data_IF_336629728976
#
_entry.id   IF_336629728976
#
_cell.length_a   1.000
_cell.length_b   1.000
_cell.length_c   1.000
_cell.angle_alpha   90.00
_cell.angle_beta   90.00
_cell.angle_gamma   90.00
#
_symmetry.space_group_name_H-M   'P 1'
#
loop_
_entity.id
_entity.type
_entity.pdbx_description
1 polymer ?
#
# COMPACT_ATOMS: atom_id res chain seq x y z
N UNK A 1 -14.46 -30.94 40.19
CA UNK A 1 -14.66 -30.55 38.26
C UNK A 1 -14.34 -29.14 38.46
N UNK A 2 -12.79 -28.63 38.18
CA UNK A 2 -12.30 -27.11 37.79
C UNK A 2 -12.20 -27.31 36.28
N UNK A 3 -12.90 -26.69 35.89
CA UNK A 3 -12.83 -25.88 34.22
C UNK A 3 -11.49 -26.03 33.83
N UNK A 4 -10.67 -26.23 33.68
CA UNK A 4 -9.18 -25.71 33.03
C UNK A 4 -9.99 -24.68 31.35
N UNK A 5 -10.42 -23.32 31.75
CA UNK A 5 -10.19 -22.74 30.36
C UNK A 5 -8.96 -22.57 30.24
N UNK A 6 -7.95 -23.38 29.23
CA UNK A 6 -7.20 -22.87 28.34
C UNK A 6 -7.41 -21.58 27.36
N UNK A 7 -6.53 -20.62 28.11
CA UNK A 7 -6.29 -19.36 27.52
C UNK A 7 -6.00 -19.95 25.77
N UNK A 8 -6.29 -19.73 25.07
CA UNK A 8 -5.63 -19.68 23.47
C UNK A 8 -5.70 -17.85 23.84
N UNK A 9 -4.87 -17.76 24.27
CA UNK A 9 -4.52 -15.75 24.30
C UNK A 9 -3.84 -16.09 23.15
N UNK A 10 -4.59 -15.48 21.76
CA UNK A 10 -4.37 -14.61 20.74
C UNK A 10 -2.94 -13.72 21.24
N UNK A 11 -2.11 -14.66 20.73
CA UNK A 11 -0.48 -14.01 20.72
C UNK A 11 -0.69 -12.95 19.29
N UNK A 12 -0.86 -11.73 20.07
CA UNK A 12 -1.06 -10.77 18.51
C UNK A 12 0.29 -10.63 17.81
N UNK A 13 -0.41 -10.10 16.80
CA UNK A 13 0.76 -9.89 16.01
C UNK A 13 2.25 -9.17 16.50
N UNK A 14 1.73 -8.08 16.94
CA UNK A 14 2.62 -7.19 17.93
C UNK A 14 2.33 -6.97 19.19
N UNK A 15 3.30 -6.44 20.08
CA UNK A 15 3.25 -6.44 21.03
C UNK A 15 2.13 -5.07 21.43
N UNK A 16 1.02 -5.49 22.54
CA UNK A 16 0.42 -4.34 22.55
C UNK A 16 0.21 -3.56 24.17
N UNK A 17 0.04 -2.70 24.20
CA UNK A 17 0.36 -1.99 25.59
C UNK A 17 -1.06 -2.22 26.59
N UNK A 18 -1.16 -1.59 28.04
CA UNK A 18 -2.20 -1.73 28.80
C UNK A 18 -3.68 -1.14 27.93
N UNK A 19 -2.92 0.12 27.01
CA UNK A 19 -4.55 0.50 26.24
C UNK A 19 -4.68 0.05 25.49
N UNK A 20 -4.40 -1.22 24.83
CA UNK A 20 -4.96 -1.79 23.74
C UNK A 20 -4.95 -1.59 22.77
N UNK A 21 -3.27 -0.75 22.31
CA UNK A 21 -2.71 -0.52 20.65
C UNK A 21 -1.40 -0.88 20.69
N UNK A 22 -1.11 -0.95 19.89
CA UNK A 22 0.52 -1.41 19.51
C UNK A 22 1.86 -0.22 19.74
N UNK A 23 1.32 0.44 20.86
CA UNK A 23 2.35 1.78 21.24
C UNK A 23 1.52 2.15 22.29
N UNK A 24 2.74 2.91 23.22
CA UNK A 24 2.51 3.19 24.95
C UNK A 24 1.79 4.30 24.59
N UNK A 25 1.12 4.60 25.74
CA UNK A 25 0.54 5.26 26.44
C UNK A 25 1.40 6.76 25.95
N UNK A 26 2.43 6.84 26.24
CA UNK A 26 3.13 8.21 26.47
C UNK A 26 3.44 8.70 24.79
N UNK A 27 3.49 7.50 23.93
CA UNK A 27 3.76 7.87 22.57
C UNK A 27 2.31 8.13 22.29
N UNK A 28 1.11 7.74 22.11
CA UNK A 28 -0.12 7.82 21.55
C UNK A 28 -0.44 8.90 22.12
N UNK A 29 -0.28 9.69 23.22
CA UNK A 29 -0.47 11.44 24.20
C UNK A 29 0.49 12.45 22.83
N UNK A 30 1.32 12.08 22.76
CA UNK A 30 2.48 12.67 22.06
C UNK A 30 1.94 12.85 20.61
N UNK A 31 1.20 11.51 19.73
CA UNK A 31 0.95 11.16 18.67
C UNK A 31 -0.23 12.13 18.79
N UNK A 32 -1.40 12.33 19.49
CA UNK A 32 -2.14 13.12 19.61
C UNK A 32 -2.31 14.62 19.42
N UNK A 33 -1.20 15.01 20.15
CA UNK A 33 -1.03 16.26 20.38
C UNK A 33 -0.76 16.75 18.69
N UNK A 34 -0.23 15.87 17.80
CA UNK A 34 0.72 16.39 16.29
C UNK A 34 -0.57 16.15 16.05
N UNK A 35 -1.37 15.18 15.76
CA UNK A 35 -2.53 14.81 15.23
C UNK A 35 -3.49 15.70 15.02
N UNK A 36 -3.71 16.35 16.63
CA UNK A 36 -4.67 17.49 16.74
C UNK A 36 -3.98 19.22 15.84
N UNK A 37 -2.63 19.06 15.69
CA UNK A 37 -2.52 20.18 15.14
C UNK A 37 -2.82 20.24 13.61
N UNK A 38 -1.95 19.16 13.27
CA UNK A 38 -2.59 18.81 11.69
C UNK A 38 -4.01 18.61 11.22
N UNK A 39 -4.43 18.32 12.25
CA UNK A 39 -6.78 18.68 11.76
C UNK A 39 -6.66 19.70 11.72
N UNK A 40 -6.06 21.01 12.56
CA UNK A 40 -6.32 21.90 12.39
C UNK A 40 -5.96 22.86 10.96
N UNK A 41 -4.43 22.55 10.79
CA UNK A 41 -3.88 22.85 9.78
C UNK A 41 -4.82 22.65 8.51
N UNK A 42 -5.43 21.51 8.71
CA UNK A 42 -6.26 20.92 7.51
C UNK A 42 -7.39 21.94 6.99
N UNK A 43 -7.73 22.82 8.17
CA UNK A 43 -9.03 23.94 7.28
C UNK A 43 -8.08 25.02 6.32
N UNK A 44 -6.79 25.22 6.94
CA UNK A 44 -5.85 26.21 6.24
C UNK A 44 -5.33 25.41 4.52
N UNK A 45 -5.26 23.85 4.50
CA UNK A 45 -5.10 23.51 3.60
C UNK A 45 -5.93 23.32 2.77
N UNK A 46 -7.20 23.80 2.71
CA UNK A 46 -8.05 23.95 1.68
C UNK A 46 -7.86 24.75 0.59
N UNK A 47 -6.85 24.52 0.01
CA UNK A 47 -6.59 26.09 -1.06
C UNK A 47 -7.28 25.39 -2.53
N UNK A 48 -7.95 26.00 -3.59
CA UNK A 48 -8.57 25.93 -4.58
C UNK A 48 -7.94 25.02 -5.46
N UNK A 49 -7.12 23.92 -5.39
CA UNK A 49 -6.53 23.23 -6.07
C UNK A 49 -7.56 21.98 -6.71
N UNK A 50 -7.66 22.14 -8.24
CA UNK A 50 -8.70 20.96 -8.73
C UNK A 50 -8.28 19.50 -8.84
N UNK A 51 -8.66 18.85 -8.09
CA UNK A 51 -8.23 17.16 -8.24
C UNK A 51 -9.18 16.63 -9.84
N UNK A 52 -8.16 16.06 -10.55
CA UNK A 52 -8.28 15.70 -11.58
C UNK A 52 -8.21 13.92 -11.37
N UNK A 53 -9.35 12.96 -12.12
CA UNK A 53 -9.25 11.23 -12.09
C UNK A 53 -8.07 11.17 -13.17
N UNK A 54 -7.88 10.24 -13.34
CA UNK A 54 -6.85 9.33 -14.41
C UNK A 54 -7.44 9.78 -15.72
N UNK A 55 -6.53 10.05 -16.75
CA UNK A 55 -6.78 10.68 -18.04
C UNK A 55 -7.55 9.08 -18.74
N UNK A 56 -8.56 9.26 -18.89
CA UNK A 56 -9.27 7.99 -19.39
C UNK A 56 -10.24 8.62 -20.86
N UNK A 57 -11.02 7.28 -21.25
CA UNK A 57 -11.81 7.13 -22.41
C UNK A 57 -12.54 6.11 -22.63
N UNK A 58 -12.83 5.61 -24.20
CA UNK A 58 -13.02 4.66 -24.25
C UNK A 58 -12.38 3.53 -25.53
N UNK A 59 -12.06 2.40 -25.61
CA UNK A 59 -11.17 1.73 -26.73
C UNK A 59 -12.48 0.27 -27.10
N UNK A 60 -12.18 0.11 -28.40
CA UNK A 60 -12.00 -0.97 -29.16
C UNK A 60 -10.94 -1.96 -28.90
N UNK A 61 -11.21 -3.46 -28.15
CA UNK A 61 -10.08 -4.12 -27.57
C UNK A 61 -10.38 -5.41 -28.75
N UNK A 62 -9.80 -5.76 -29.40
CA UNK A 62 -9.38 -6.92 -30.37
C UNK A 62 -8.04 -7.71 -29.83
N UNK A 63 -8.56 -9.22 -29.93
CA UNK A 63 -7.95 -10.25 -28.87
C UNK A 63 -7.63 -11.10 -30.03
N UNK A 64 -6.51 -11.62 -30.48
CA UNK A 64 -6.08 -13.10 -30.89
C UNK A 64 -4.91 -13.57 -30.72
N UNK A 65 -5.22 -14.77 -30.98
CA UNK A 65 -4.83 -15.88 -30.73
C UNK A 65 -3.69 -16.54 -31.62
N UNK A 66 -2.24 -16.99 -31.69
CA UNK A 66 -1.59 -17.49 -32.54
C UNK A 66 -0.60 -17.64 -32.15
N UNK A 67 0.15 -18.65 -33.12
CA UNK A 67 1.63 -18.65 -33.42
C UNK A 67 2.11 -17.30 -33.53
N UNK A 68 3.57 -16.98 -32.65
CA UNK A 68 4.38 -15.63 -33.37
C UNK A 68 4.14 -15.45 -34.93
N UNK A 69 4.52 -15.95 -35.84
CA UNK A 69 4.54 -15.86 -37.54
C UNK A 69 2.79 -14.68 -37.62
N UNK A 70 1.59 -16.29 -36.76
CA UNK A 70 0.96 -14.92 -37.30
C UNK A 70 0.26 -13.80 -36.71
N UNK A 71 0.72 -13.57 -35.49
CA UNK A 71 0.60 -12.51 -34.34
C UNK A 71 1.82 -11.25 -34.94
N UNK A 72 2.82 -11.42 -36.04
CA UNK A 72 3.40 -10.66 -36.27
C UNK A 72 2.97 -10.31 -37.73
N UNK A 73 2.45 -10.60 -38.70
CA UNK A 73 1.65 -10.33 -39.62
C UNK A 73 0.39 -9.62 -39.22
N UNK A 74 -0.20 -9.93 -38.50
CA UNK A 74 -1.60 -8.73 -37.54
C UNK A 74 -0.54 -7.52 -37.18
N UNK A 75 0.25 -7.47 -36.33
CA UNK A 75 1.17 -6.32 -36.38
C UNK A 75 1.60 -5.74 -37.06
N UNK A 76 1.91 -6.15 -38.54
CA UNK A 76 2.58 -5.41 -39.88
C UNK A 76 1.27 -4.97 -40.58
N UNK A 77 -0.05 -5.47 -40.41
CA UNK A 77 -1.18 -4.64 -41.07
C UNK A 77 -1.53 -3.44 -40.14
N UNK A 78 -1.20 -3.57 -38.90
CA UNK A 78 -1.92 -2.13 -38.28
C UNK A 78 -0.08 -1.22 -38.56
N UNK A 79 0.82 -1.60 -38.73
CA UNK A 79 1.81 -0.77 -38.40
C UNK A 79 1.66 0.05 -39.82
N UNK A 80 0.90 -0.76 -41.35
CA UNK A 80 0.99 -0.50 -42.48
C UNK A 80 -0.03 0.40 -42.92
N UNK A 81 -1.57 -0.03 -41.91
CA UNK A 81 -2.79 0.69 -41.86
C UNK A 81 -3.12 0.84 -40.74
N UNK A 82 -3.15 1.94 -40.58
CA UNK A 82 -4.22 2.77 -39.31
C UNK A 82 -5.47 2.56 -38.99
N UNK A 83 -6.53 2.40 -40.46
CA UNK A 83 -7.88 2.49 -40.67
C UNK A 83 -8.50 0.92 -40.04
N UNK A 84 -9.74 1.34 -39.71
CA UNK A 84 -10.59 0.08 -39.08
C UNK A 84 -10.71 -0.98 -39.36
N UNK A 85 -10.95 -0.58 -40.87
CA UNK A 85 -11.17 -1.42 -41.93
C UNK A 85 -10.77 -2.66 -42.40
N UNK A 86 -9.40 -2.51 -42.10
CA UNK A 86 -8.30 -3.83 -42.23
C UNK A 86 -8.35 -4.93 -41.64
N UNK A 87 -8.88 -4.52 -39.91
CA UNK A 87 -9.23 -5.94 -39.21
C UNK A 87 -10.22 -6.61 -38.69
N UNK A 88 -11.57 -5.87 -38.77
CA UNK A 88 -13.06 -6.58 -38.71
C UNK A 88 -12.99 -7.32 -39.91
N UNK A 89 -11.97 -7.37 -41.30
CA UNK A 89 -12.32 -8.31 -42.33
C UNK A 89 -11.13 -9.88 -42.21
N UNK A 90 -10.49 -9.47 -41.01
CA UNK A 90 -9.82 -10.66 -40.82
C UNK A 90 -10.58 -11.58 -40.01
N UNK A 91 -10.50 -12.85 -40.74
CA UNK A 91 -11.64 -13.93 -40.02
C UNK A 91 -10.78 -14.43 -38.77
N UNK A 92 -9.81 -14.10 -38.20
CA UNK A 92 -9.12 -14.23 -37.40
C UNK A 92 -9.05 -13.34 -35.61
N UNK A 93 -9.81 -12.72 -35.59
CA UNK A 93 -9.99 -12.36 -34.12
C UNK A 93 -10.94 -13.21 -33.29
N UNK A 94 -10.05 -13.53 -32.39
CA UNK A 94 -10.90 -14.57 -31.56
C UNK A 94 -11.79 -13.88 -30.68
N UNK A 95 -11.75 -12.55 -29.79
CA UNK A 95 -12.67 -11.87 -29.08
C UNK A 95 -12.79 -10.31 -29.71
N UNK A 96 -13.65 -10.04 -28.95
CA UNK A 96 -13.91 -8.61 -29.62
C UNK A 96 -14.98 -7.62 -28.82
N UNK A 97 -14.42 -6.27 -28.20
CA UNK A 97 -14.86 -5.94 -27.63
C UNK A 97 -15.30 -4.27 -27.48
N UNK A 98 -16.15 -4.43 -28.03
CA UNK A 98 -16.39 -2.40 -28.04
C UNK A 98 -16.78 -1.46 -27.07
N UNK A 99 -16.10 -0.38 -27.28
CA UNK A 99 -16.45 0.54 -26.20
C UNK A 99 -16.38 0.37 -24.56
N UNK A 100 -14.84 -0.25 -24.97
CA UNK A 100 -14.01 -0.54 -23.49
C UNK A 100 -13.38 0.87 -22.69
N UNK A 101 -14.35 1.47 -21.58
CA UNK A 101 -13.77 2.23 -20.63
C UNK A 101 -12.23 1.81 -20.19
N UNK A 102 -11.50 3.09 -20.39
CA UNK A 102 -10.23 2.66 -20.77
C UNK A 102 -9.10 3.79 -19.60
N UNK A 103 -8.50 3.57 -18.63
CA UNK A 103 -8.03 4.62 -17.79
C UNK A 103 -6.44 4.39 -18.27
N UNK A 104 -5.40 5.60 -18.60
CA UNK A 104 -4.28 5.77 -18.36
C UNK A 104 -3.63 5.83 -17.17
N UNK A 105 -2.57 5.09 -16.53
CA UNK A 105 -1.91 5.18 -15.32
C UNK A 105 -0.40 5.32 -16.08
N UNK A 106 0.38 6.60 -15.55
CA UNK A 106 1.89 6.64 -16.62
C UNK A 106 2.17 6.43 -18.20
N UNK A 107 2.54 5.38 -17.96
CA UNK A 107 2.87 4.42 -19.87
C UNK A 107 1.96 3.63 -19.57
N UNK A 108 0.86 2.90 -18.26
CA UNK A 108 0.42 1.88 -18.36
C UNK A 108 -1.23 2.03 -18.97
N UNK A 109 -1.72 1.03 -19.58
CA UNK A 109 -3.18 1.55 -19.20
C UNK A 109 -4.42 0.40 -18.46
N UNK A 110 -5.69 0.64 -18.20
CA UNK A 110 -5.89 -0.10 -17.71
C UNK A 110 -7.58 -0.16 -17.89
N UNK A 111 -8.24 -1.37 -18.43
CA UNK A 111 -9.51 -1.91 -18.51
C UNK A 111 -10.21 -1.25 -17.44
N UNK A 112 -11.28 -0.61 -17.47
CA UNK A 112 -12.31 -0.04 -16.26
C UNK A 112 -13.57 -1.38 -16.62
N UNK A 113 -13.54 -1.86 -15.54
CA UNK A 113 -14.77 -3.24 -14.86
C UNK A 113 -14.63 -4.70 -16.23
N UNK A 114 -13.69 -4.74 -17.14
CA UNK A 114 -13.58 -5.67 -17.63
C UNK A 114 -12.64 -7.18 -17.07
N UNK A 115 -12.98 -8.30 -16.34
CA UNK A 115 -12.23 -9.22 -15.70
C UNK A 115 -11.72 -9.87 -16.48
N UNK A 116 -12.30 -9.87 -17.88
CA UNK A 116 -11.85 -10.79 -19.04
C UNK A 116 -10.44 -10.43 -19.89
N UNK A 117 -10.14 -9.08 -19.79
CA UNK A 117 -8.57 -8.56 -20.19
C UNK A 117 -7.93 -8.74 -18.91
N UNK A 118 -6.51 -8.67 -19.59
CA UNK A 118 -5.59 -8.48 -18.47
C UNK A 118 -5.44 -6.65 -18.00
N UNK A 119 -5.08 -6.80 -16.38
CA UNK A 119 -5.82 -6.11 -15.20
C UNK A 119 -4.72 -4.73 -15.58
N UNK A 120 -3.39 -4.89 -16.33
CA UNK A 120 -2.60 -3.76 -16.79
C UNK A 120 -2.17 -4.07 -17.89
N UNK A 121 -2.20 -3.44 -18.70
CA UNK A 121 -2.17 -3.49 -20.39
C UNK A 121 -0.55 -2.36 -20.76
N UNK A 122 0.46 -3.25 -21.31
CA UNK A 122 1.37 -2.32 -21.09
C UNK A 122 1.77 -2.84 -22.63
N UNK A 123 1.58 -1.45 -23.34
CA UNK A 123 1.64 -1.95 -24.96
C UNK A 123 3.13 -1.42 -25.01
N UNK A 124 3.94 -2.46 -25.95
CA UNK A 124 5.28 -2.80 -26.33
C UNK A 124 5.32 -1.55 -27.34
N UNK A 125 4.18 -1.32 -28.11
CA UNK A 125 4.55 -0.13 -29.35
C UNK A 125 2.98 0.70 -29.52
N UNK A 126 3.11 1.85 -29.95
CA UNK A 126 2.22 2.51 -30.47
C UNK A 126 2.41 3.25 -31.56
N UNK A 127 0.95 3.27 -32.74
CA UNK A 127 1.02 4.15 -33.80
C UNK A 127 -0.31 4.55 -34.04
N UNK A 128 -0.22 5.98 -33.14
CA UNK A 128 -1.33 7.15 -33.49
C UNK A 128 -2.26 6.15 -32.48
N UNK A 129 -3.76 6.05 -32.36
CA UNK A 129 -4.51 5.63 -31.22
C UNK A 129 -4.60 3.89 -31.31
N UNK A 130 -3.74 3.36 -31.84
CA UNK A 130 -3.23 1.91 -31.91
C UNK A 130 -2.49 1.22 -31.31
N UNK A 131 -2.63 0.75 -30.03
CA UNK A 131 -2.19 0.24 -28.73
C UNK A 131 -1.63 -1.45 -28.77
N UNK A 132 -0.78 -2.30 -28.77
CA UNK A 132 -0.97 -3.36 -28.47
C UNK A 132 0.24 -3.95 -27.52
N UNK A 133 -0.30 -5.31 -27.08
CA UNK A 133 0.91 -6.42 -26.16
C UNK A 133 1.01 -7.64 -26.76
N UNK A 134 1.96 -8.40 -26.34
CA UNK A 134 1.82 -9.49 -26.71
C UNK A 134 2.04 -9.99 -25.51
N UNK A 135 0.91 -10.91 -24.86
CA UNK A 135 0.97 -11.81 -23.86
C UNK A 135 1.09 -13.05 -24.21
N UNK A 136 2.12 -14.19 -24.13
CA UNK A 136 2.31 -15.39 -24.80
C UNK A 136 1.87 -15.58 -26.22
N UNK A 137 0.60 -16.53 -26.32
CA UNK A 137 0.25 -16.94 -27.30
C UNK A 137 -0.98 -15.93 -28.25
N UNK A 138 -1.12 -15.15 -27.24
CA UNK A 138 -1.81 -13.87 -27.16
C UNK A 138 -1.77 -12.61 -27.79
N UNK A 139 -2.21 -12.14 -28.45
CA UNK A 139 -2.15 -10.39 -29.42
C UNK A 139 -3.70 -9.81 -28.59
N UNK A 140 -3.08 -8.42 -27.83
CA UNK A 140 -4.22 -7.57 -27.39
C UNK A 140 -3.88 -6.59 -28.01
N UNK A 141 -4.87 -5.98 -29.03
CA UNK A 141 -4.61 -4.48 -29.52
C UNK A 141 -6.10 -3.92 -29.44
N UNK A 142 -5.69 -2.57 -28.72
CA UNK A 142 -6.42 -1.60 -28.27
C UNK A 142 -6.30 -0.51 -28.83
N UNK A 143 -7.76 -0.34 -29.58
CA UNK A 143 -7.77 1.37 -30.50
C UNK A 143 -8.36 2.46 -29.30
N UNK A 144 -7.96 3.23 -29.17
CA UNK A 144 -8.68 4.42 -28.41
C UNK A 144 -9.77 5.25 -29.31
N UNK A 145 -10.75 4.92 -29.33
CA UNK A 145 -11.88 5.51 -29.96
C UNK A 145 -12.38 6.86 -29.71
N UNK A 146 -11.27 7.62 -28.51
CA UNK A 146 -11.54 8.73 -27.86
C UNK A 146 -10.65 9.45 -27.66
N UNK A 147 -9.80 10.69 -27.71
CA UNK A 147 -9.12 11.07 -27.20
C UNK A 147 -9.29 10.99 -25.51
N UNK A 148 -8.65 10.30 -24.80
CA UNK A 148 -8.45 10.46 -23.17
C UNK A 148 -8.50 11.94 -22.87
N UNK A 149 -9.23 11.88 -21.61
CA UNK A 149 -9.64 13.13 -20.86
C UNK A 149 -9.42 12.82 -19.54
N UNK A 150 -8.82 14.02 -18.89
CA UNK A 150 -9.10 13.76 -17.29
C UNK A 150 -9.93 14.94 -16.78
N UNK A 151 -11.08 13.80 -16.14
CA UNK A 151 -12.54 14.32 -15.88
C UNK A 151 -12.10 15.29 -14.65
N UNK A 152 -12.80 16.43 -13.95
CA UNK A 152 -12.75 16.66 -12.90
C UNK A 152 -13.61 16.24 -12.05
N UNK A 153 -12.61 15.33 -10.92
CA UNK A 153 -13.33 14.99 -9.54
C UNK A 153 -14.50 15.99 -8.73
N UNK A 154 -15.79 15.71 -8.59
CA UNK A 154 -16.82 16.31 -8.30
C UNK A 154 -16.22 17.00 -6.58
N UNK A 155 -16.44 18.27 -6.53
CA UNK A 155 -16.20 19.19 -5.30
C UNK A 155 -16.42 18.12 -3.80
N UNK A 156 -17.73 17.34 -4.11
CA UNK A 156 -18.24 16.83 -2.85
C UNK A 156 -17.01 15.79 -2.56
N UNK A 157 -15.83 15.10 -3.43
CA UNK A 157 -15.20 14.19 -2.83
C UNK A 157 -13.51 15.17 -2.84
N UNK A 158 -13.31 16.15 -3.96
CA UNK A 158 -12.08 16.94 -3.22
C UNK A 158 -11.47 16.66 -2.08
N UNK A 159 -12.32 17.07 -0.88
CA UNK A 159 -11.88 17.29 0.43
C UNK A 159 -11.83 16.43 0.97
N UNK A 160 -11.78 14.65 0.00
CA UNK A 160 -11.44 13.61 0.98
C UNK A 160 -10.03 13.39 0.66
N UNK A 161 -9.89 13.77 -1.25
CA UNK A 161 -8.80 13.57 -1.23
C UNK A 161 -7.44 14.45 -0.54
N UNK A 162 -8.21 15.48 -0.30
CA UNK A 162 -6.97 16.64 0.23
C UNK A 162 -7.10 16.06 1.28
N UNK A 163 -7.82 15.51 2.41
CA UNK A 163 -7.69 14.90 3.48
C UNK A 163 -6.56 14.16 3.63
N UNK A 164 -6.61 13.29 2.60
CA UNK A 164 -5.27 12.13 3.10
C UNK A 164 -3.72 13.39 2.59
N UNK A 165 -3.39 14.17 1.52
CA UNK A 165 -3.00 14.75 0.93
C UNK A 165 -2.22 15.97 1.77
N UNK A 166 -3.18 16.11 2.81
CA UNK A 166 -2.64 17.10 3.84
C UNK A 166 -2.55 16.60 5.01
N UNK A 167 -2.58 14.99 5.35
CA UNK A 167 -2.23 14.28 6.53
C UNK A 167 -0.82 13.65 6.57
N UNK A 168 -0.66 13.28 5.19
CA UNK A 168 -0.02 11.95 4.80
C UNK A 168 1.46 13.14 3.99
N UNK A 169 2.34 13.20 4.03
CA UNK A 169 3.40 13.19 3.33
C UNK A 169 4.00 12.53 2.52
N UNK A 170 3.22 11.79 0.84
CA UNK A 170 4.09 10.51 0.69
C UNK A 170 5.69 10.64 0.39
N UNK A 171 6.39 12.09 0.34
CA UNK A 171 7.76 12.10 -0.05
C UNK A 171 8.42 11.86 1.02
N UNK A 172 7.81 11.51 2.37
CA UNK A 172 8.53 11.43 3.82
C UNK A 172 9.08 9.57 3.45
N UNK A 173 9.50 9.30 2.63
CA UNK A 173 9.53 7.60 2.61
C UNK A 173 10.20 6.88 3.70
N UNK A 174 9.77 5.74 3.68
CA UNK A 174 10.01 4.41 4.58
C UNK A 174 11.58 5.02 5.18
N UNK A 175 12.39 4.64 3.71
CA UNK A 175 13.33 4.42 3.68
C UNK A 175 14.71 5.14 2.14
N UNK A 176 14.35 6.69 2.14
CA UNK A 176 14.86 7.45 1.02
C UNK A 176 15.92 6.79 0.45
N UNK A 177 17.20 6.34 1.05
CA UNK A 177 18.16 5.90 0.25
C UNK A 177 18.77 4.45 0.63
N UNK A 178 17.52 4.03 0.93
CA UNK A 178 17.95 2.48 1.41
C UNK A 178 18.17 1.34 0.46
N UNK A 179 18.83 1.23 0.30
CA UNK A 179 19.21 -0.13 -0.59
C UNK A 179 18.79 -1.80 0.40
N UNK A 180 18.39 -2.49 -0.84
CA UNK A 180 18.26 -4.19 -0.19
C UNK A 180 19.35 -4.54 0.24
N UNK A 181 19.33 -5.32 1.70
CA UNK A 181 19.87 -5.98 2.76
C UNK A 181 20.84 -6.17 2.17
N UNK A 182 22.30 -6.08 2.38
CA UNK A 182 23.15 -6.91 2.09
C UNK A 182 23.68 -7.45 3.19
N UNK A 183 23.71 -9.12 2.99
CA UNK A 183 24.19 -10.05 3.68
C UNK A 183 25.91 -10.19 3.80
N UNK A 184 26.43 -9.80 2.72
CA UNK A 184 27.82 -9.70 3.03
C UNK A 184 28.29 -8.34 3.82
N UNK A 185 29.39 -9.11 4.86
CA UNK A 185 29.60 -8.63 5.95
C UNK A 185 31.12 -7.97 5.33
N UNK A 186 31.42 -6.92 4.13
CA UNK A 186 32.41 -6.34 4.49
C UNK A 186 33.15 -5.72 5.63
N UNK A 187 34.45 -5.24 5.89
CA UNK A 187 34.98 -4.99 7.15
C UNK A 187 34.21 -3.52 7.44
N UNK A 188 34.51 -3.83 9.01
CA UNK A 188 33.59 -2.82 9.97
C UNK A 188 33.79 -1.97 11.13
N UNK A 189 35.06 -1.11 10.60
CA UNK A 189 36.62 -0.99 11.57
C UNK A 189 35.74 0.02 12.67
N UNK A 190 34.88 0.71 12.54
CA UNK A 190 34.10 1.57 14.10
C UNK A 190 33.37 0.42 14.86
N UNK A 191 32.38 -0.73 14.15
CA UNK A 191 31.74 -1.33 14.62
C UNK A 191 32.91 -2.60 15.46
N UNK A 192 34.02 -3.42 14.71
CA UNK A 192 35.24 -3.92 15.33
C UNK A 192 35.71 -2.83 16.46
N UNK A 193 35.81 -1.87 16.06
CA UNK A 193 36.27 -0.57 17.82
C UNK A 193 35.56 -0.86 18.68
N UNK A 194 33.96 -0.41 18.72
CA UNK A 194 33.07 -0.73 19.57
C UNK A 194 32.98 -2.05 20.41
N UNK A 195 33.24 -2.97 19.74
CA UNK A 195 33.55 -4.47 20.43
C UNK A 195 34.78 -4.91 21.33
N UNK A 196 35.81 -4.16 20.01
CA UNK A 196 37.23 -4.47 20.81
C UNK A 196 37.10 -3.51 22.47
N UNK A 197 36.57 -2.36 22.75
CA UNK A 197 36.37 -1.68 24.02
C UNK A 197 35.62 -2.17 24.41
N UNK A 198 34.49 -3.26 24.36
CA UNK A 198 33.04 -3.96 25.11
C UNK A 198 33.92 -5.06 26.02
N UNK A 199 34.93 -5.71 25.30
CA UNK A 199 35.80 -6.48 25.44
C UNK A 199 37.06 -6.39 26.25
N UNK A 200 37.70 -5.07 26.17
CA UNK A 200 38.33 -4.79 26.78
C UNK A 200 38.26 -4.11 28.37
N UNK A 201 36.78 -3.59 28.06
CA UNK A 201 35.85 -2.91 29.48
C UNK A 201 35.42 -3.90 30.77
N UNK A 202 35.08 -5.39 30.11
CA UNK A 202 34.99 -6.18 30.46
C UNK A 202 35.43 -6.98 30.91
N UNK A 203 35.80 -7.28 32.19
CA UNK A 203 37.09 -8.58 32.48
C UNK A 203 36.80 -9.75 31.94
N UNK A 204 37.95 -10.32 31.68
CA UNK A 204 37.60 -11.31 31.20
C UNK A 204 37.63 -12.84 32.13
N UNK A 205 36.27 -13.42 32.19
CA UNK A 205 35.76 -13.90 33.55
C UNK A 205 34.40 -14.05 33.43
N UNK A 206 33.55 -13.12 32.66
CA UNK A 206 32.34 -13.33 32.47
C UNK A 206 31.81 -13.52 31.35
N UNK A 207 31.97 -14.93 30.74
CA UNK A 207 31.53 -15.42 29.17
C UNK A 207 30.44 -15.59 29.19
N UNK A 208 29.18 -15.05 30.03
CA UNK A 208 27.82 -15.00 29.71
C UNK A 208 27.26 -13.67 29.44
N UNK A 209 28.35 -12.75 29.59
CA UNK A 209 27.59 -11.38 29.32
C UNK A 209 27.02 -11.34 27.64
N UNK A 210 26.21 -10.92 27.55
CA UNK A 210 25.29 -10.52 26.22
C UNK A 210 25.77 -9.26 25.72
N UNK A 211 25.82 -8.96 24.29
CA UNK A 211 26.64 -7.58 23.91
C UNK A 211 25.92 -6.40 24.96
N UNK A 212 24.57 -6.71 24.57
CA UNK A 212 23.44 -5.62 25.62
C UNK A 212 24.38 -5.61 27.05
N UNK A 213 24.46 -6.72 27.90
CA UNK A 213 24.63 -6.24 28.87
C UNK A 213 25.72 -5.71 29.16
N UNK A 214 26.88 -5.72 28.27
CA UNK A 214 28.12 -5.31 28.25
C UNK A 214 27.82 -3.43 27.98
N UNK A 215 26.79 -3.15 27.29
CA UNK A 215 26.36 -1.98 26.70
C UNK A 215 25.92 -0.99 28.06
N UNK A 216 25.12 -1.90 28.48
CA UNK A 216 24.42 -1.50 29.82
C UNK A 216 25.61 -0.80 31.30
N UNK A 217 26.51 -1.54 31.14
CA UNK A 217 27.94 -1.64 32.10
C UNK A 217 28.11 -0.23 31.73
N UNK A 218 28.71 -0.19 30.50
CA UNK A 218 29.07 1.48 30.02
C UNK A 218 28.69 2.48 29.68
N UNK A 219 26.92 2.32 30.01
CA UNK A 219 26.15 3.39 29.55
C UNK A 219 26.27 5.32 29.91
N UNK A 220 27.04 5.02 31.34
CA UNK A 220 27.96 6.09 31.58
C UNK A 220 29.53 7.06 31.31
N UNK A 221 29.81 5.81 30.04
CA UNK A 221 31.30 6.09 29.83
C UNK A 221 31.38 7.15 28.38
N UNK A 222 32.12 7.83 28.84
CA UNK A 222 32.15 9.42 27.49
C UNK A 222 32.41 8.61 26.12
N UNK A 223 33.81 7.31 26.14
CA UNK A 223 34.36 6.69 25.25
C UNK A 223 33.30 5.96 24.87
N UNK A 224 32.69 4.95 25.45
CA UNK A 224 31.35 4.46 25.30
C UNK A 224 30.46 4.85 23.73
N UNK A 225 30.21 6.00 24.07
CA UNK A 225 29.25 6.80 23.58
C UNK A 225 29.64 7.19 22.35
N UNK A 226 31.01 7.42 22.29
CA UNK A 226 31.85 7.83 20.88
C UNK A 226 32.17 6.90 19.92
N UNK A 227 32.41 5.90 20.53
CA UNK A 227 32.16 4.28 19.65
C UNK A 227 30.96 4.03 18.93
N UNK A 228 30.04 4.14 20.20
CA UNK A 228 28.74 3.76 19.77
C UNK A 228 27.89 4.30 18.61
N UNK A 229 28.78 5.76 18.69
CA UNK A 229 27.97 7.15 17.67
C UNK A 229 28.81 6.58 16.30
N UNK A 230 29.87 6.27 16.29
CA UNK A 230 30.41 5.99 15.13
C UNK A 230 30.50 4.82 14.41
N UNK A 231 29.98 3.58 14.99
CA UNK A 231 29.70 1.82 14.73
C UNK A 231 28.15 2.42 14.33
N UNK A 232 27.09 3.30 14.47
CA UNK A 232 25.86 3.75 13.97
C UNK A 232 25.97 4.23 12.89
N UNK A 233 26.89 5.55 12.62
CA UNK A 233 26.79 6.01 11.31
C UNK A 233 28.25 5.50 10.56
N UNK A 234 28.93 4.49 10.89
CA UNK A 234 28.73 3.37 9.57
C UNK A 234 28.05 2.94 9.18
N UNK A 235 27.26 1.92 10.20
CA UNK A 235 25.90 1.39 10.07
C UNK A 235 25.14 1.58 8.98
N UNK A 236 24.54 3.09 9.18
CA UNK A 236 23.87 3.70 8.42
C UNK A 236 24.15 3.50 6.86
N UNK A 237 26.02 4.41 6.66
CA UNK A 237 26.53 4.88 5.51
C UNK A 237 26.57 3.06 5.07
N UNK A 238 26.41 2.27 5.24
CA UNK A 238 26.67 0.35 4.84
C UNK A 238 25.20 0.16 4.21
N UNK A 239 24.41 0.44 4.79
CA UNK A 239 22.73 0.42 4.35
C UNK A 239 22.57 -0.85 5.26
N UNK A 240 22.98 -1.34 6.33
CA UNK A 240 23.00 -2.53 6.94
C UNK A 240 22.22 -3.00 8.32
N UNK A 241 22.28 -3.87 8.50
CA UNK A 241 20.43 -4.68 9.38
C UNK A 241 22.22 -5.26 11.01
N UNK A 242 22.29 -4.67 11.87
CA UNK A 242 23.07 -5.12 13.11
C UNK A 242 22.29 -4.93 13.89
N UNK A 243 21.20 -6.24 14.45
CA UNK A 243 20.29 -6.36 15.39
C UNK A 243 20.94 -5.62 16.87
N UNK A 244 21.75 -6.59 17.24
CA UNK A 244 22.48 -5.94 18.55
C UNK A 244 22.93 -4.54 18.95
N UNK A 245 23.35 -4.11 17.65
CA UNK A 245 23.85 -2.85 17.64
C UNK A 245 22.63 -1.68 17.90
N UNK A 246 21.75 -1.80 16.98
CA UNK A 246 20.64 -1.05 17.33
C UNK A 246 19.63 -1.22 18.64
N UNK A 247 19.57 -2.18 18.63
CA UNK A 247 19.45 -1.88 19.96
C UNK A 247 20.21 -0.94 21.35
N UNK A 248 21.53 -1.65 21.25
CA UNK A 248 22.28 -0.77 21.97
C UNK A 248 21.83 0.86 21.66
N UNK A 249 21.69 0.98 20.06
CA UNK A 249 21.76 2.42 20.04
C UNK A 249 20.29 3.44 20.10
N UNK A 250 19.27 2.35 20.19
CA UNK A 250 18.18 2.82 20.75
C UNK A 250 18.14 3.18 22.59
N UNK A 251 18.44 2.39 22.64
CA UNK A 251 19.21 2.45 24.61
C UNK A 251 19.82 3.45 24.55
N UNK A 252 20.59 3.90 24.69
CA UNK A 252 21.54 4.52 25.02
C UNK A 252 21.75 6.07 23.99
N UNK A 253 21.62 6.02 22.96
CA UNK A 253 21.48 7.03 22.01
C UNK A 253 20.16 7.77 21.64
N UNK A 254 19.01 6.95 22.05
CA UNK A 254 17.62 7.16 22.10
C UNK A 254 16.68 6.81 20.90
N UNK A 255 15.82 7.18 20.77
CA UNK A 255 14.88 6.60 19.21
C UNK A 255 14.81 7.38 18.36
N UNK A 256 15.48 8.75 18.07
CA UNK A 256 15.72 8.81 16.51
C UNK A 256 17.24 8.53 16.00
N UNK A 257 18.02 8.10 16.79
CA UNK A 257 19.68 7.29 16.60
C UNK A 257 18.68 6.04 15.95
N UNK A 258 17.96 5.49 16.56
CA UNK A 258 17.43 4.07 16.12
C UNK A 258 16.79 3.91 14.94
N UNK A 259 16.07 5.17 14.38
CA UNK A 259 15.07 5.51 13.34
C UNK A 259 15.90 5.79 12.36
N UNK A 260 16.96 6.33 12.26
CA UNK A 260 17.89 6.85 11.31
C UNK A 260 18.67 5.23 10.96
N UNK A 261 19.12 4.24 12.08
CA UNK A 261 19.47 3.01 11.87
C UNK A 261 18.79 2.89 10.43
N UNK A 262 17.56 2.29 11.74
CA UNK A 262 16.59 1.32 10.79
C UNK A 262 15.66 1.59 9.52
N UNK A 263 15.69 3.59 9.31
CA UNK A 263 15.49 3.59 7.50
C UNK A 263 16.74 3.66 6.76
N UNK A 264 17.66 3.27 6.90
CA UNK A 264 19.20 2.85 6.45
C UNK A 264 19.02 1.82 5.52
N UNK A 265 17.80 0.82 5.01
CA UNK A 265 18.18 -0.07 4.25
C UNK A 265 16.50 -0.75 4.83
N UNK A 266 16.46 -1.60 3.57
CA UNK A 266 15.21 -2.07 3.02
C UNK A 266 15.02 -3.63 3.68
N UNK A 267 13.99 -4.37 4.43
CA UNK A 267 13.82 -5.86 4.29
C UNK A 267 12.95 -5.85 3.73
N UNK A 268 13.16 -7.11 2.70
CA UNK A 268 12.16 -7.68 2.25
C UNK A 268 12.14 -8.79 2.42
N UNK A 269 10.68 -9.64 2.77
CA UNK A 269 10.11 -10.86 2.82
C UNK A 269 10.36 -12.12 1.99
N UNK A 270 11.09 -13.10 2.42
CA UNK A 270 11.67 -14.12 1.82
C UNK A 270 10.17 -14.75 1.23
N UNK A 271 9.24 -14.74 2.03
CA UNK A 271 7.67 -15.28 1.64
C UNK A 271 6.47 -15.17 2.21
N UNK A 272 5.60 -15.56 2.15
CA UNK A 272 4.14 -15.02 2.46
C UNK A 272 3.96 -14.78 4.04
N UNK A 273 4.30 -15.46 4.49
CA UNK A 273 4.41 -16.09 6.15
C UNK A 273 5.83 -15.08 6.38
N UNK A 274 6.53 -14.54 6.11
CA UNK A 274 7.80 -13.33 6.79
C UNK A 274 7.06 -12.39 7.41
N UNK A 275 7.54 -12.43 8.57
CA UNK A 275 7.02 -11.13 9.69
C UNK A 275 7.81 -10.13 9.57
N UNK A 276 9.23 -10.51 9.12
CA UNK A 276 10.02 -9.71 9.21
C UNK A 276 9.78 -8.00 8.97
N UNK A 277 9.40 -7.85 7.61
CA UNK A 277 9.50 -6.92 7.02
C UNK A 277 7.89 -5.88 7.98
N UNK A 278 7.43 -6.51 7.82
CA UNK A 278 6.22 -5.94 9.07
C UNK A 278 6.39 -5.51 10.18
N UNK A 279 7.61 -6.15 11.29
CA UNK A 279 8.02 -5.83 12.24
C UNK A 279 9.24 -4.73 12.23
N UNK A 280 9.86 -4.81 11.41
CA UNK A 280 10.87 -3.41 10.78
C UNK A 280 9.89 -2.16 10.69
N UNK A 281 8.66 -2.25 9.68
CA UNK A 281 7.94 -1.28 9.69
C UNK A 281 6.91 -0.75 10.95
N UNK A 282 6.89 -2.13 11.75
CA UNK A 282 5.97 -1.72 13.29
C UNK A 282 7.21 -0.82 14.31
N UNK A 283 8.59 -1.29 13.76
CA UNK A 283 9.57 -0.82 14.51
C UNK A 283 9.72 0.66 14.00
N UNK A 284 9.86 1.21 12.89
CA UNK A 284 10.20 2.15 11.92
C UNK A 284 8.87 3.54 12.82
N UNK A 285 7.36 3.16 12.73
CA UNK A 285 6.40 3.69 13.27
C UNK A 285 6.40 3.62 14.41
N UNK A 286 6.99 2.89 15.53
CA UNK A 286 7.48 3.29 16.80
C UNK A 286 8.02 4.26 17.12
N UNK A 287 9.63 4.14 16.44
CA UNK A 287 10.74 5.15 16.44
C UNK A 287 10.08 6.39 16.22
N UNK A 288 9.64 6.55 14.98
CA UNK A 288 9.29 7.42 14.63
C UNK A 288 8.10 8.71 14.84
N UNK A 289 7.48 7.89 16.05
CA UNK A 289 6.19 8.37 16.77
C UNK A 289 7.08 8.81 18.60
N UNK A 290 7.81 8.15 18.65
CA UNK A 290 8.45 8.47 19.96
C UNK A 290 9.78 9.37 19.95
N UNK A 291 10.02 9.87 18.56
CA UNK A 291 10.82 10.59 17.91
C UNK A 291 10.25 11.99 17.73
N UNK A 292 8.67 11.56 17.52
CA UNK A 292 7.87 13.07 16.40
C UNK A 292 8.27 13.50 15.23
N UNK A 293 8.57 12.41 14.50
CA UNK A 293 9.20 12.48 13.02
C UNK A 293 7.36 11.73 12.49
N UNK A 294 6.49 12.75 12.42
CA UNK A 294 4.86 12.50 11.84
C UNK A 294 4.93 11.62 10.40
N UNK A 295 5.65 12.52 9.34
CA UNK A 295 5.26 12.18 8.26
C UNK A 295 5.89 10.43 8.07
N UNK A 296 7.50 10.02 8.52
CA UNK A 296 7.38 9.11 8.85
C UNK A 296 6.61 7.49 9.95
N UNK A 297 6.02 8.18 10.56
CA UNK A 297 5.03 7.73 11.55
C UNK A 297 3.80 6.77 10.55
N UNK A 298 3.20 8.56 9.51
CA UNK A 298 1.52 8.26 9.22
C UNK A 298 2.34 7.13 7.87
N UNK A 299 3.56 7.35 7.35
CA UNK A 299 3.87 6.20 6.36
C UNK A 299 3.83 4.55 6.63
N UNK A 300 4.57 4.73 7.77
CA UNK A 300 4.72 2.91 8.19
C UNK A 300 3.55 2.54 9.40
N UNK A 301 3.16 3.64 9.74
CA UNK A 301 1.60 3.15 10.01
C UNK A 301 0.67 2.30 9.22
N UNK A 302 0.52 3.62 7.46
CA UNK A 302 -0.06 2.93 6.68
C UNK A 302 0.24 1.69 6.47
N UNK A 303 1.51 1.63 6.06
CA UNK A 303 2.09 0.23 5.01
C UNK A 303 1.68 -0.68 6.05
N UNK A 304 1.37 -0.51 7.63
CA UNK A 304 0.87 -1.73 8.15
C UNK A 304 -0.06 -1.73 7.95
N UNK A 305 -0.96 -1.05 8.20
CA UNK A 305 -2.85 -0.95 7.54
C UNK A 305 -2.48 -1.64 6.29
N UNK A 306 -2.03 -1.31 5.02
CA UNK A 306 -2.20 -1.74 3.44
C UNK A 306 -1.31 -2.80 3.24
N UNK A 307 -0.35 -3.27 4.20
CA UNK A 307 0.00 -4.54 4.11
C UNK A 307 1.09 -4.66 3.06
N UNK A 308 2.36 -2.95 2.38
CA UNK A 308 2.63 -2.81 1.59
C UNK A 308 4.28 -2.79 2.11
N UNK A 309 4.89 -3.95 1.58
CA UNK A 309 5.98 -4.19 2.06
C UNK A 309 6.66 -5.22 1.14
N UNK A 310 7.94 -4.72 0.85
CA UNK A 310 8.54 -5.69 -0.80
C UNK A 310 8.72 -7.08 0.38
N UNK A 311 8.52 -8.26 -1.09
CA UNK A 311 8.33 -9.57 -0.91
C UNK A 311 8.60 -10.24 -2.07
N UNK A 312 9.16 -11.09 -1.60
CA UNK A 312 9.19 -12.02 -2.81
C UNK A 312 8.12 -13.00 -3.83
N UNK A 313 7.17 -13.09 -2.48
CA UNK A 313 6.37 -14.09 -2.94
C UNK A 313 4.80 -13.23 -2.26
N UNK A 314 3.83 -13.49 -2.90
CA UNK A 314 2.41 -13.27 -2.80
C UNK A 314 2.19 -13.13 -1.38
N UNK A 315 1.42 -12.04 -0.61
CA UNK A 315 1.47 -12.24 0.81
C UNK A 315 0.10 -12.99 0.83
N UNK A 316 -1.05 -13.49 -0.13
CA UNK A 316 -2.45 -13.33 0.40
C UNK A 316 -2.73 -14.15 1.51
N UNK A 317 -1.98 -15.60 1.49
CA UNK A 317 -2.03 -16.65 2.42
C UNK A 317 -2.11 -16.03 3.86
N UNK A 318 -1.31 -15.01 4.22
CA UNK A 318 -1.27 -14.55 5.58
C UNK A 318 -1.91 -13.14 6.04
N UNK A 319 -1.93 -12.62 5.00
CA UNK A 319 -2.89 -11.50 5.30
C UNK A 319 -4.69 -11.06 5.58
N UNK A 320 -5.24 -12.46 6.01
CA UNK A 320 -6.15 -13.01 6.75
C UNK A 320 -5.61 -12.85 8.74
N UNK A 321 -4.94 -13.02 8.90
CA UNK A 321 -4.38 -13.45 10.03
C UNK A 321 -3.84 -11.66 10.66
N UNK A 322 -3.13 -10.96 10.22
CA UNK A 322 -2.82 -9.69 10.08
C UNK A 322 -3.66 -8.45 11.11
N UNK A 323 -3.39 -7.77 11.84
CA UNK A 323 -4.18 -6.27 12.09
C UNK A 323 -4.33 -5.69 10.91
N UNK A 324 -5.24 -4.91 10.74
CA UNK A 324 -5.16 -3.38 10.20
C UNK A 324 -5.02 -2.59 11.02
N UNK A 325 -4.96 -2.23 12.44
CA UNK A 325 -4.46 -1.48 13.30
C UNK A 325 -4.97 -0.06 12.84
N UNK A 326 -6.25 0.43 12.17
CA UNK A 326 -7.60 1.46 12.28
C UNK A 326 -7.85 2.31 13.78
N UNK A 327 -7.76 1.32 14.77
CA UNK A 327 -8.07 1.70 16.00
C UNK A 327 -7.28 2.89 16.39
N UNK A 328 -5.66 2.26 16.17
CA UNK A 328 -4.81 3.47 17.08
C UNK A 328 -4.93 4.70 16.11
N UNK A 329 -5.29 5.16 14.36
CA UNK A 329 -5.21 6.55 13.93
C UNK A 329 -6.78 6.36 14.32
N UNK A 330 -7.63 6.15 15.15
CA UNK A 330 -9.01 6.68 15.42
C UNK A 330 -8.79 7.11 16.64
N UNK A 331 -7.70 6.83 17.63
CA UNK A 331 -7.76 7.11 18.91
C UNK A 331 -6.60 8.03 18.87
N UNK A 332 -6.16 8.40 17.51
CA UNK A 332 -5.30 9.94 17.55
C UNK A 332 -6.14 11.10 17.10
N UNK A 333 -7.22 10.97 17.29
CA UNK A 333 -8.23 11.78 16.28
C UNK A 333 -8.21 12.01 15.11
N UNK A 334 -7.38 11.40 14.26
CA UNK A 334 -7.80 11.07 12.97
C UNK A 334 -8.80 11.16 12.53
N UNK A 335 -10.00 11.51 11.09
CA UNK A 335 -11.15 11.15 11.15
C UNK A 335 -10.63 10.00 9.67
N UNK A 336 -10.44 8.71 10.42
CA UNK A 336 -10.27 7.70 9.91
C UNK A 336 -11.65 7.38 8.39
N UNK A 337 -12.92 7.94 8.28
CA UNK A 337 -13.89 7.49 7.25
C UNK A 337 -12.99 8.59 5.92
N UNK A 338 -13.21 10.21 6.50
CA UNK A 338 -12.68 10.84 5.06
C UNK A 338 -11.44 10.26 4.58
N UNK A 339 -10.36 9.80 5.81
CA UNK A 339 -9.00 9.35 5.25
C UNK A 339 -8.62 8.27 4.28
N UNK A 340 -9.58 7.29 5.11
CA UNK A 340 -9.86 5.72 4.19
C UNK A 340 -10.62 6.00 3.10
N UNK A 341 -11.73 6.73 2.68
CA UNK A 341 -12.14 6.91 1.27
C UNK A 341 -11.15 7.75 0.79
N UNK A 342 -10.68 8.71 0.95
CA UNK A 342 -10.06 9.89 0.29
C UNK A 342 -8.51 9.03 -0.34
N UNK A 343 -7.83 7.99 0.06
CA UNK A 343 -6.83 6.87 0.11
C UNK A 343 -7.25 6.18 -0.94
N UNK A 344 -8.88 5.52 -1.45
CA UNK A 344 -9.35 4.56 -2.21
C UNK A 344 -9.53 5.92 -3.30
N UNK A 345 -9.33 7.01 -3.70
CA UNK A 345 -10.27 7.95 -5.35
C UNK A 345 -8.32 7.89 -5.87
N UNK A 346 -8.61 7.28 -7.24
CA UNK A 346 -7.65 7.33 -8.80
C UNK A 346 -7.19 8.92 -8.45
N UNK A 347 -6.27 9.52 -8.81
CA UNK A 347 -6.06 11.06 -9.13
C UNK A 347 -4.88 10.96 -10.29
N UNK A 348 -5.14 11.65 -10.84
CA UNK A 348 -3.71 12.26 -12.00
C UNK A 348 -2.75 13.25 -10.85
N UNK A 349 -2.27 12.57 -10.18
CA UNK A 349 -1.07 13.33 -9.32
C UNK A 349 0.37 13.54 -9.48
N UNK A 350 1.00 14.46 -9.14
CA UNK A 350 2.33 14.47 -9.15
C UNK A 350 3.31 14.08 -8.49
N UNK A 351 2.98 12.88 -7.86
CA UNK A 351 3.92 11.98 -6.89
C UNK A 351 2.96 11.96 -5.31
N UNK A 352 1.77 12.75 -5.11
CA UNK A 352 2.01 13.16 -3.88
C UNK A 352 0.50 12.72 -3.20
N UNK A 353 0.15 11.92 -3.67
CA UNK A 353 -1.25 11.24 -2.99
C UNK A 353 -0.91 9.75 -2.60
N UNK A 354 -0.97 9.35 -1.37
CA UNK A 354 -1.30 8.35 -1.07
C UNK A 354 -2.26 7.19 -0.94
N UNK A 355 -2.13 6.06 -2.14
CA UNK A 355 -3.23 5.48 -1.96
C UNK A 355 -3.54 4.61 -0.93
N UNK A 356 -4.45 3.91 -1.08
CA UNK A 356 -4.59 2.77 0.15
C UNK A 356 -5.29 1.23 -1.49
N UNK A 357 -4.98 -0.02 -0.30
CA UNK A 357 -5.45 -0.68 -0.77
C UNK A 357 -6.62 -1.48 -0.29
N UNK A 358 -7.62 -1.25 -1.22
CA UNK A 358 -8.94 -1.47 -0.88
C UNK A 358 -9.21 -2.83 -0.22
N UNK A 359 -8.70 -3.57 -0.42
CA UNK A 359 -9.14 -5.32 0.16
C UNK A 359 -8.86 -4.85 1.77
N UNK A 360 -7.49 -4.33 2.31
CA UNK A 360 -7.32 -3.87 3.30
C UNK A 360 -8.03 -3.19 3.94
N UNK A 361 -8.30 -2.06 3.64
CA UNK A 361 -9.53 -0.92 3.78
C UNK A 361 -10.60 -1.26 4.26
N UNK A 362 -11.56 -2.07 3.25
CA UNK A 362 -12.50 -2.95 3.21
C UNK A 362 -12.62 -3.53 4.71
N UNK A 363 -11.53 -4.29 4.67
CA UNK A 363 -11.33 -5.28 6.12
C UNK A 363 -11.30 -4.77 7.33
N UNK A 364 -10.19 -3.42 7.03
CA UNK A 364 -10.48 -2.08 8.46
C UNK A 364 -11.96 -1.60 9.23
N UNK A 365 -12.50 -1.35 7.60
CA UNK A 365 -14.01 -1.16 8.64
C UNK A 365 -14.97 -2.26 8.46
N UNK A 366 -15.03 -3.25 8.22
CA UNK A 366 -15.65 -4.28 8.69
C UNK A 366 -16.07 -4.85 9.94
N UNK A 367 -15.42 -4.64 11.08
CA UNK A 367 -15.24 -4.34 12.33
C UNK A 367 -15.28 -3.14 12.65
N UNK A 368 -15.20 -2.18 12.19
CA UNK A 368 -15.13 -1.02 12.55
C UNK A 368 -16.61 0.04 13.57
N UNK A 369 -16.67 0.58 14.57
CA UNK A 369 -17.65 1.15 14.62
C UNK A 369 -18.91 1.99 13.86
N UNK A 370 -17.77 2.58 12.83
CA UNK A 370 -18.72 3.33 11.82
C UNK A 370 -18.68 2.31 10.91
N UNK A 371 -18.66 1.48 10.66
CA UNK A 371 -19.24 0.47 9.25
C UNK A 371 -20.14 0.75 8.35
N UNK A 372 -21.49 1.33 9.08
CA UNK A 372 -22.34 1.66 8.14
C UNK A 372 -22.31 2.96 7.32
N UNK A 373 -21.73 3.92 8.11
CA UNK A 373 -21.96 5.21 7.75
C UNK A 373 -20.62 5.12 6.89
N UNK A 374 -19.73 4.34 6.69
CA UNK A 374 -19.12 3.43 5.91
C UNK A 374 -19.26 3.31 4.34
N UNK A 375 -20.54 1.98 4.70
CA UNK A 375 -21.27 1.66 3.84
C UNK A 375 -22.01 2.14 3.11
N UNK A 376 -22.80 3.33 3.54
CA UNK A 376 -23.54 4.19 3.22
C UNK A 376 -22.73 4.87 2.23
N UNK A 377 -21.54 5.75 2.28
CA UNK A 377 -20.53 6.85 1.92
C UNK A 377 -20.61 6.58 0.66
N UNK A 378 -19.82 4.60 0.60
CA UNK A 378 -19.11 3.94 0.11
C UNK A 378 -20.30 3.79 -1.57
N UNK A 379 -21.62 3.09 -1.33
CA UNK A 379 -22.64 2.78 -1.86
C UNK A 379 -22.93 4.42 -2.86
N UNK A 380 -23.12 5.71 -1.65
CA UNK A 380 -23.09 6.46 -2.46
C UNK A 380 -22.48 7.36 -3.29
N UNK A 381 -20.75 7.20 -3.00
CA UNK A 381 -20.17 7.21 -4.35
C UNK A 381 -20.06 6.39 -5.76
N UNK A 382 -20.57 5.46 -5.20
CA UNK A 382 -20.62 4.29 -6.68
C UNK A 382 -21.95 4.20 -7.64
N UNK A 383 -23.26 5.26 -6.85
CA UNK A 383 -24.03 5.45 -7.51
C UNK A 383 -24.19 6.84 -8.53
N UNK A 384 -22.85 7.89 -7.77
CA UNK A 384 -22.58 8.81 -8.40
C UNK A 384 -22.45 9.12 -9.99
N UNK A 385 -23.40 9.54 -10.46
CA UNK A 385 -23.23 9.54 -12.24
C UNK A 385 -21.89 10.74 -12.70
N UNK A 386 -21.96 11.87 -11.99
CA UNK A 386 -20.97 12.85 -12.27
C UNK A 386 -19.62 12.22 -11.63
N UNK A 387 -19.25 11.24 -10.97
CA UNK A 387 -17.94 10.65 -10.71
C UNK A 387 -17.62 9.48 -12.18
N UNK A 388 -16.39 9.46 -12.26
CA UNK A 388 -15.59 9.15 -13.37
C UNK A 388 -15.61 7.61 -13.00
N UNK A 389 -15.12 6.83 -14.18
CA UNK A 389 -15.58 5.51 -14.16
C UNK A 389 -14.88 4.91 -13.27
N UNK A 390 -13.19 4.92 -13.28
CA UNK A 390 -12.06 4.37 -12.91
C UNK A 390 -12.56 4.00 -11.46
N UNK A 391 -13.00 5.59 -10.74
CA UNK A 391 -13.05 5.78 -9.53
C UNK A 391 -14.64 5.10 -9.20
N UNK A 392 -15.49 5.14 -9.74
CA UNK A 392 -16.78 4.02 -9.70
C UNK A 392 -16.08 2.49 -9.01
N UNK A 393 -15.71 2.08 -10.15
CA UNK A 393 -15.20 0.79 -10.21
C UNK A 393 -13.96 0.48 -8.58
N UNK A 394 -13.33 1.43 -8.75
CA UNK A 394 -12.08 1.38 -7.09
C UNK A 394 -12.60 1.38 -6.39
N UNK A 395 -14.01 2.37 -5.77
CA UNK A 395 -14.81 1.92 -5.01
C UNK A 395 -15.93 0.78 -5.02
N UNK A 396 -16.70 0.00 -5.93
CA UNK A 396 -17.27 -1.07 -6.29
C UNK A 396 -16.23 -1.83 -5.12
N UNK A 397 -15.13 -1.94 -5.83
CA UNK A 397 -14.34 -3.00 -5.10
C UNK A 397 -13.65 -2.80 -3.75
N UNK A 398 -13.57 -1.67 -3.68
CA UNK A 398 -14.20 -1.58 -1.87
C UNK A 398 -15.40 -1.86 -1.26
N UNK A 399 -16.50 -1.84 -1.61
CA UNK A 399 -17.48 -2.29 -1.37
C UNK A 399 -17.15 -3.85 -1.44
N UNK A 400 -16.93 -4.79 -2.36
CA UNK A 400 -17.11 -5.92 -2.07
C UNK A 400 -15.79 -6.33 -1.53
N UNK A 401 -14.93 -5.93 -1.21
CA UNK A 401 -13.55 -6.75 0.06
C UNK A 401 -14.61 -6.46 1.06
N UNK A 402 -15.29 -5.13 1.69
CA UNK A 402 -15.63 -4.90 2.63
C UNK A 402 -16.65 -6.24 2.87
N UNK A 403 -18.04 -6.32 2.06
CA UNK A 403 -18.55 -7.42 2.20
C UNK A 403 -18.00 -8.77 2.44
N UNK A 404 -17.20 -9.41 1.78
CA UNK A 404 -16.37 -10.07 1.68
C UNK A 404 -16.05 -10.86 3.38
N UNK A 405 -15.70 -9.70 4.41
CA UNK A 405 -15.78 -10.20 5.33
C UNK A 405 -16.36 -10.27 6.61
N UNK A 406 -17.64 -10.29 6.25
CA UNK A 406 -18.97 -10.00 6.90
C UNK A 406 -19.71 -11.44 6.99
N UNK A 407 -20.25 -11.87 7.81
CA UNK A 407 -21.01 -13.21 7.83
C UNK A 407 -22.28 -12.98 6.56
N UNK A 408 -22.76 -12.40 6.45
CA UNK A 408 -23.95 -11.77 4.85
C UNK A 408 -23.05 -11.22 3.63
N UNK A 409 -21.92 -11.97 3.32
CA UNK A 409 -20.81 -10.90 2.35
C UNK A 409 -21.77 -11.34 1.11
N UNK A 410 -22.06 -12.41 0.73
CA UNK A 410 -23.05 -12.98 -0.35
C UNK A 410 -24.10 -12.08 -0.49
N UNK A 411 -25.24 -11.86 0.16
CA UNK A 411 -26.09 -11.21 0.63
C UNK A 411 -26.21 -9.73 0.00
N UNK A 412 -24.48 -9.00 0.46
CA UNK A 412 -24.65 -7.63 0.26
C UNK A 412 -24.13 -7.63 -1.28
N UNK A 413 -23.24 -8.50 -1.60
CA UNK A 413 -22.80 -9.14 -3.16
C UNK A 413 -24.10 -8.91 -3.81
N UNK A 414 -25.30 -9.43 -3.51
CA UNK A 414 -26.50 -9.28 -4.40
C UNK A 414 -27.23 -7.96 -4.01
N UNK A 415 -27.81 -7.47 -3.11
CA UNK A 415 -27.48 -5.98 -3.07
C UNK A 415 -26.93 -5.46 -3.90
N UNK A 416 -25.88 -5.28 -4.02
CA UNK A 416 -24.70 -4.60 -4.81
C UNK A 416 -25.24 -5.07 -6.68
N UNK A 417 -25.70 -6.14 -6.75
CA UNK A 417 -26.17 -6.42 -8.29
C UNK A 417 -26.93 -5.97 -8.83
N UNK A 418 -28.21 -6.06 -7.99
CA UNK A 418 -29.34 -5.72 -8.04
C UNK A 418 -29.28 -3.62 -8.44
N UNK A 419 -28.54 -3.38 -7.09
CA UNK A 419 -28.71 -1.90 -7.48
C UNK A 419 -28.21 -1.70 -9.35
N UNK A 420 -26.86 -2.46 -9.15
CA UNK A 420 -26.09 -2.28 -10.39
C UNK A 420 -27.02 -2.38 -11.96
N UNK A 421 -28.05 -3.07 -11.89
CA UNK A 421 -28.77 -3.09 -12.97
C UNK A 421 -29.33 -1.22 -13.60
N UNK A 422 -29.21 -0.61 -13.26
CA UNK A 422 -29.36 0.65 -13.02
C UNK A 422 -27.77 1.61 -13.76
N UNK A 423 -27.14 1.06 -13.12
CA UNK A 423 -25.71 1.32 -13.68
C UNK A 423 -25.44 1.13 -15.19
N UNK A 424 -24.17 2.19 -15.39
CA UNK A 424 -23.28 1.67 -16.50
C UNK A 424 -23.42 0.39 -16.69
N UNK A 425 -23.10 -0.47 -17.94
CA UNK A 425 -22.66 -1.40 -18.08
C UNK A 425 -21.25 -2.00 -17.82
N UNK A 426 -20.44 -1.43 -17.74
CA UNK A 426 -18.88 -1.73 -16.95
C UNK A 426 -19.08 -1.68 -15.60
N UNK A 427 -20.23 -0.97 -14.89
CA UNK A 427 -20.22 -1.37 -13.69
C UNK A 427 -20.81 -2.89 -13.15
N UNK A 428 -21.62 -2.69 -14.15
CA UNK A 428 -22.54 -3.87 -14.40
C UNK A 428 -21.64 -5.59 -14.49
N UNK A 429 -20.83 -5.22 -15.11
CA UNK A 429 -19.84 -6.32 -15.81
C UNK A 429 -18.97 -6.40 -14.23
N UNK A 430 -18.22 -5.59 -13.53
CA UNK A 430 -17.18 -5.71 -12.96
C UNK A 430 -17.98 -6.27 -11.74
N UNK A 431 -19.21 -5.80 -11.27
CA UNK A 431 -19.99 -6.83 -9.98
C UNK A 431 -20.69 -7.97 -10.25
N UNK A 432 -20.94 -8.15 -11.66
CA UNK A 432 -21.04 -10.03 -11.82
C UNK A 432 -20.09 -10.64 -11.77
N UNK A 433 -18.75 -9.74 -12.10
CA UNK A 433 -17.54 -10.80 -12.31
C UNK A 433 -17.43 -11.29 -10.57
N UNK A 434 -17.63 -10.61 -9.47
CA UNK A 434 -17.02 -10.59 -8.53
C UNK A 434 -17.85 -11.69 -7.46
N UNK A 435 -19.25 -12.07 -8.08
CA UNK A 435 -20.70 -12.73 -7.78
C UNK A 435 -19.53 -14.18 -7.89
N UNK A 436 -19.50 -14.05 -9.17
CA UNK A 436 -18.82 -15.62 -9.50
C UNK A 436 -17.66 -16.14 -8.70
N UNK A 437 -16.52 -14.67 -8.73
CA UNK A 437 -15.51 -15.31 -7.39
C UNK A 437 -16.39 -15.65 -6.02
N UNK A 438 -17.34 -14.98 -5.87
CA UNK A 438 -17.32 -15.46 -4.55
C UNK A 438 -18.22 -16.97 -4.27
N UNK A 439 -18.94 -16.88 -5.24
CA UNK A 439 -19.49 -18.58 -5.63
C UNK A 439 -18.51 -19.68 -5.45
N UNK A 440 -17.58 -19.19 -5.85
CA UNK A 440 -16.39 -20.38 -5.99
C UNK A 440 -15.90 -20.46 -5.19
N UNK A 441 -15.47 -19.60 -4.23
CA UNK A 441 -14.84 -20.07 -2.86
C UNK A 441 -15.66 -20.31 -1.80
#
# INVERSE_FOLDING_TARGET
>A
MMILLTCVLWCGEFKTYENGYIYADQTMWQLREIADRRQKNFQVCQTEASCTALSQGAADVYVFTGNTKTLDKVIQIIRADSSRTSLSDQRQVNEFFSNVPIARWGNNYQFIGESELPYNFHPDEQNGSWLWERIGSRLVIVRLTETLQAPQIPERYTHLIRYVDCMIDPTGTLAPDAEPMNYDEPPSPQYDALISYLDAAVKAGDEKETFLTRTEKLAGHSEFIVLLKAAAEETISQHRLRSQLEQAVESHLGPKWALSMKRSYIVTGGCSQDRAPRYHAQSIARLSAESNEWDVFMQAHLSLLNDWFPRNSDASYAQARRGTYLAELDALNIDVLPLTLGMTFVVESDDHHYFGNTERLGRAFANHPDRFAFEDQVLAIIDDDELDAMNRVRFANLYLNYAAQGTNGLGMALDLEVMSQSWPGYLQKYVASWRTALERN
#
